data_IF_793724956937
#
_entry.id   IF_793724956937
#
_cell.length_a   1.000
_cell.length_b   1.000
_cell.length_c   1.000
_cell.angle_alpha   90.00
_cell.angle_beta   90.00
_cell.angle_gamma   90.00
#
_symmetry.space_group_name_H-M   'P 1'
#
loop_
_entity.id
_entity.type
_entity.pdbx_description
1 polymer ?
#
# COMPACT_ATOMS: atom_id res chain seq x y z
N UNK A 1 8.46 -3.22 -6.87
CA UNK A 1 7.06 -2.93 -6.86
C UNK A 1 6.17 -4.02 -8.12
N UNK A 2 5.01 -4.20 -7.43
CA UNK A 2 4.21 -5.04 -8.22
C UNK A 2 3.70 -4.43 -9.96
N UNK A 3 2.89 -5.09 -10.78
CA UNK A 3 2.99 -4.33 -11.75
C UNK A 3 1.03 -3.70 -11.94
N UNK A 4 0.89 -3.05 -11.98
CA UNK A 4 -0.99 -2.11 -11.86
C UNK A 4 -0.31 -1.92 -13.24
N UNK A 5 -1.74 -1.72 -13.81
CA UNK A 5 -2.39 -0.88 -15.33
C UNK A 5 -2.10 0.22 -14.83
N UNK A 6 -1.33 1.51 -15.35
CA UNK A 6 -1.19 2.80 -15.30
C UNK A 6 -2.66 3.71 -15.67
N UNK A 7 -3.46 3.00 -16.73
CA UNK A 7 -4.22 3.28 -16.89
C UNK A 7 -5.41 2.60 -16.25
N UNK A 8 -5.51 2.59 -15.61
CA UNK A 8 -6.80 1.97 -14.95
C UNK A 8 -7.46 3.01 -13.98
N UNK A 9 -8.92 3.49 -14.34
CA UNK A 9 -9.06 4.58 -13.77
C UNK A 9 -9.85 4.30 -12.16
N UNK A 10 -9.67 5.61 -11.44
CA UNK A 10 -9.82 5.62 -9.90
C UNK A 10 -11.27 5.46 -9.67
N UNK A 11 -11.44 4.15 -8.31
CA UNK A 11 -12.46 3.69 -8.44
C UNK A 11 -12.32 2.59 -7.69
N UNK A 12 -13.66 1.30 -7.28
CA UNK A 12 -13.70 0.59 -6.45
C UNK A 12 -14.03 -0.75 -7.41
N UNK A 13 -13.36 -0.54 -9.02
CA UNK A 13 -14.15 -1.75 -9.24
C UNK A 13 -12.94 -2.86 -8.89
N UNK A 14 -13.81 -4.33 -9.02
CA UNK A 14 -13.12 -5.48 -8.29
C UNK A 14 -13.57 -6.17 -9.48
N UNK A 15 -13.85 -5.39 -10.97
CA UNK A 15 -13.82 -7.07 -11.95
C UNK A 15 -12.65 -7.28 -12.53
N UNK A 16 -11.85 -7.95 -12.94
CA UNK A 16 -10.84 -8.98 -13.60
C UNK A 16 -10.92 -8.06 -14.79
N UNK A 17 -9.51 -7.22 -15.61
CA UNK A 17 -9.26 -6.69 -16.68
C UNK A 17 -8.41 -7.98 -17.35
N UNK A 18 -9.23 -9.08 -18.33
CA UNK A 18 -9.18 -9.53 -19.15
C UNK A 18 -8.01 -9.07 -19.79
N UNK A 19 -8.17 -7.97 -20.28
CA UNK A 19 -6.83 -7.60 -21.05
C UNK A 19 -6.05 -6.88 -20.88
N UNK A 20 -5.51 -6.86 -19.94
CA UNK A 20 -4.27 -6.77 -18.59
C UNK A 20 -3.66 -7.80 -18.81
N UNK A 21 -4.56 -9.23 -18.34
CA UNK A 21 -3.80 -10.86 -17.66
C UNK A 21 -2.87 -10.91 -18.94
N UNK A 22 -2.68 -11.29 -20.47
CA UNK A 22 -1.40 -11.20 -21.02
C UNK A 22 -0.69 -10.00 -20.76
N UNK A 23 -0.53 -9.31 -20.44
CA UNK A 23 0.84 -8.45 -19.90
C UNK A 23 1.66 -9.50 -18.88
N UNK A 24 0.56 -9.60 -17.82
CA UNK A 24 1.27 -9.84 -16.44
C UNK A 24 1.93 -11.06 -16.84
N UNK A 25 1.14 -11.88 -17.94
CA UNK A 25 1.48 -13.31 -18.23
C UNK A 25 3.15 -13.03 -19.08
N UNK A 26 3.46 -12.40 -19.83
CA UNK A 26 4.22 -12.31 -20.64
C UNK A 26 5.26 -11.61 -19.72
N UNK A 27 5.11 -10.90 -18.80
CA UNK A 27 6.52 -10.03 -18.15
C UNK A 27 6.82 -11.23 -16.78
N UNK A 28 5.46 -12.20 -16.28
CA UNK A 28 5.94 -13.42 -15.54
C UNK A 28 6.63 -14.74 -16.35
N UNK A 29 6.73 -14.33 -17.43
CA UNK A 29 7.04 -16.08 -18.30
C UNK A 29 8.78 -15.36 -18.64
N UNK A 30 8.96 -13.68 -18.84
CA UNK A 30 9.87 -13.49 -18.93
C UNK A 30 11.08 -13.61 -18.04
N UNK A 31 10.70 -13.49 -16.40
CA UNK A 31 11.47 -13.45 -15.21
C UNK A 31 11.31 -14.85 -14.77
N UNK A 32 10.17 -15.49 -15.41
CA UNK A 32 10.48 -17.31 -14.83
C UNK A 32 9.82 -17.84 -15.93
N UNK A 33 10.72 -18.64 -16.78
CA UNK A 33 10.07 -19.22 -17.91
C UNK A 33 8.98 -20.32 -17.70
N UNK A 34 9.89 -21.15 -16.39
CA UNK A 34 8.62 -21.97 -16.20
C UNK A 34 7.31 -21.69 -16.32
N UNK A 35 6.61 -20.30 -15.75
CA UNK A 35 5.59 -19.70 -15.76
C UNK A 35 4.84 -19.96 -17.03
N UNK A 36 5.28 -19.29 -18.05
CA UNK A 36 4.63 -19.97 -19.41
C UNK A 36 4.25 -21.33 -19.58
N UNK A 37 4.65 -22.27 -19.04
CA UNK A 37 4.21 -23.62 -19.20
C UNK A 37 2.88 -24.17 -18.09
N UNK A 38 2.81 -22.99 -16.98
CA UNK A 38 1.43 -23.52 -16.07
C UNK A 38 0.09 -22.60 -16.33
N UNK A 39 -0.92 -23.65 -15.91
CA UNK A 39 -2.20 -23.07 -15.96
C UNK A 39 -2.16 -22.48 -15.25
N UNK A 40 -3.05 -21.17 -15.34
CA UNK A 40 -3.99 -20.59 -14.72
C UNK A 40 -4.82 -21.13 -13.45
N UNK A 41 -4.78 -21.04 -12.30
CA UNK A 41 -5.86 -21.83 -12.09
C UNK A 41 -7.11 -20.44 -10.97
N UNK A 42 -6.75 -19.91 -10.81
CA UNK A 42 -7.57 -18.31 -10.06
C UNK A 42 -6.79 -16.79 -10.65
N UNK A 43 -7.90 -16.16 -10.94
CA UNK A 43 -7.44 -14.95 -11.13
C UNK A 43 -8.80 -13.58 -10.18
N UNK A 44 -8.07 -12.63 -9.47
CA UNK A 44 -8.99 -11.71 -9.20
C UNK A 44 -7.86 -10.40 -8.84
N UNK A 45 -9.11 -9.35 -8.82
CA UNK A 45 -8.50 -8.04 -8.18
C UNK A 45 -9.29 -7.85 -7.17
N UNK A 46 -8.10 -6.60 -6.78
CA UNK A 46 -8.52 -5.99 -5.25
C UNK A 46 -8.06 -4.86 -5.56
N UNK A 47 -8.47 -3.55 -4.28
CA UNK A 47 -8.27 -2.47 -4.47
C UNK A 47 -6.92 -2.15 -3.43
N UNK A 48 -6.10 -0.95 -4.00
CA UNK A 48 -5.00 0.14 -3.63
C UNK A 48 -5.81 1.04 -3.08
N UNK A 49 -5.23 1.70 -1.74
CA UNK A 49 -5.52 2.91 -1.26
C UNK A 49 -4.13 3.70 -1.71
N UNK A 50 -4.51 4.73 -2.37
CA UNK A 50 -3.31 5.12 -2.84
C UNK A 50 -3.16 6.23 -2.30
N UNK A 51 -2.48 6.91 -1.78
CA UNK A 51 -1.59 8.24 -0.79
C UNK A 51 -0.77 8.97 -1.93
N UNK A 52 -0.31 10.44 -2.16
CA UNK A 52 0.31 10.59 -3.38
C UNK A 52 1.72 10.77 -3.71
N UNK A 53 2.15 10.16 -1.99
CA UNK A 53 3.65 9.92 -1.99
C UNK A 53 3.68 7.95 -1.96
N UNK A 54 2.38 7.74 -1.99
CA UNK A 54 2.41 5.95 -1.55
C UNK A 54 3.41 5.44 -0.14
N UNK A 55 3.01 6.45 0.69
CA UNK A 55 3.02 6.21 1.72
C UNK A 55 1.54 5.90 2.70
N UNK A 56 1.91 5.19 4.11
CA UNK A 56 0.86 5.33 4.55
C UNK A 56 0.51 6.38 5.16
N UNK A 57 -1.01 6.49 5.85
CA UNK A 57 -1.15 7.13 6.63
C UNK A 57 -1.34 6.67 8.14
N UNK A 58 -0.32 6.73 8.75
CA UNK A 58 -0.44 6.27 10.46
C UNK A 58 -0.30 7.55 11.42
N UNK A 59 -1.38 7.85 12.39
CA UNK A 59 -1.36 8.74 13.48
C UNK A 59 -2.84 8.98 13.61
N UNK A 60 -2.75 9.97 14.58
CA UNK A 60 -4.16 10.66 14.83
C UNK A 60 -4.45 11.33 14.05
N UNK A 61 -5.97 11.35 13.49
CA UNK A 61 -6.79 12.00 12.42
C UNK A 61 -6.57 13.81 13.12
N UNK A 62 -6.66 14.45 11.78
CA UNK A 62 -6.71 15.32 11.95
C UNK A 62 -7.88 16.28 12.71
N UNK A 63 -8.20 16.88 13.64
CA UNK A 63 -8.84 17.93 14.12
C UNK A 63 -9.90 16.72 14.62
N UNK A 64 -9.46 15.66 14.81
CA UNK A 64 -10.55 14.49 15.04
C UNK A 64 -10.14 14.02 16.97
N UNK A 65 -9.57 14.49 17.77
CA UNK A 65 -9.24 13.68 19.22
C UNK A 65 -9.76 12.31 19.08
N UNK A 66 -8.69 11.39 19.73
CA UNK A 66 -9.09 9.95 19.89
C UNK A 66 -9.50 9.56 18.73
N UNK A 67 -9.32 9.80 17.01
CA UNK A 67 -9.59 9.16 15.75
C UNK A 67 -8.18 8.86 15.51
N UNK A 68 -8.07 7.38 15.21
CA UNK A 68 -6.44 6.91 14.60
C UNK A 68 -6.69 6.48 13.29
N UNK A 69 -5.81 6.90 12.44
CA UNK A 69 -6.04 6.15 11.01
C UNK A 69 -4.56 5.30 11.13
N UNK A 70 -5.08 4.10 10.25
CA UNK A 70 -3.59 3.48 9.90
C UNK A 70 -4.36 2.52 8.27
N UNK A 71 -4.00 3.43 7.34
CA UNK A 71 -4.77 3.45 5.79
C UNK A 71 -3.89 4.02 5.10
N UNK A 72 -4.08 3.86 3.40
CA UNK A 72 -3.28 4.27 2.39
C UNK A 72 -2.07 3.97 2.08
N UNK A 73 -1.93 2.41 2.53
CA UNK A 73 -0.77 1.53 2.54
C UNK A 73 0.04 1.21 1.10
N UNK A 74 -0.68 1.76 -0.02
CA UNK A 74 -0.42 1.88 -1.63
C UNK A 74 0.20 0.85 -2.24
N UNK A 75 0.24 -0.56 -1.46
CA UNK A 75 0.38 -1.69 -2.04
C UNK A 75 0.79 -3.00 -1.20
N UNK A 76 2.13 -2.09 -0.33
CA UNK A 76 2.62 -2.74 0.64
C UNK A 76 2.28 -2.92 2.10
N UNK A 77 1.03 -3.06 2.43
CA UNK A 77 0.42 -2.87 3.28
C UNK A 77 0.23 -4.03 4.17
N UNK A 78 0.23 -5.30 3.46
CA UNK A 78 1.05 -6.54 4.34
C UNK A 78 1.98 -6.87 4.71
N UNK A 79 3.27 -6.48 4.22
CA UNK A 79 4.17 -6.33 5.11
C UNK A 79 4.56 -5.54 6.00
N UNK A 80 3.84 -4.28 5.83
CA UNK A 80 3.85 -3.30 7.25
C UNK A 80 3.07 -3.21 8.36
N UNK A 81 2.15 -4.69 7.95
CA UNK A 81 0.89 -4.58 9.09
C UNK A 81 1.23 -4.41 10.59
N UNK A 82 2.37 -5.60 10.58
CA UNK A 82 2.73 -6.25 12.00
C UNK A 82 3.14 -4.90 12.62
N UNK A 83 5.05 -4.54 12.22
CA UNK A 83 5.27 -3.28 12.67
C UNK A 83 4.55 -1.90 13.03
N UNK A 84 3.62 -1.78 12.18
CA UNK A 84 2.86 -0.48 12.35
C UNK A 84 2.06 -0.68 13.50
N UNK A 85 0.95 -1.54 13.50
CA UNK A 85 -0.04 -1.85 14.34
C UNK A 85 0.69 -2.22 15.86
N UNK A 86 1.88 -2.50 16.19
CA UNK A 86 2.48 -2.55 17.38
C UNK A 86 2.56 -1.18 17.71
N UNK A 87 3.74 -0.64 17.00
CA UNK A 87 3.86 0.51 17.06
C UNK A 87 2.41 1.75 16.91
N UNK A 88 1.85 1.96 16.71
CA UNK A 88 0.44 2.54 16.72
C UNK A 88 -0.21 2.22 17.95
N UNK A 89 -0.67 0.81 18.03
CA UNK A 89 -1.24 0.91 19.67
C UNK A 89 -0.10 1.37 20.65
N UNK A 90 1.18 1.25 20.85
CA UNK A 90 1.93 1.51 22.15
C UNK A 90 1.80 3.21 21.87
N UNK A 91 1.54 3.86 20.85
CA UNK A 91 1.17 5.42 20.74
C UNK A 91 0.14 5.69 21.58
N UNK A 92 -0.87 4.73 21.05
CA UNK A 92 -2.49 5.47 21.54
C UNK A 92 -2.45 4.93 23.40
N UNK A 93 -1.51 4.00 23.83
CA UNK A 93 -1.45 3.58 24.84
C UNK A 93 -0.25 4.35 26.14
N UNK A 94 0.77 5.66 25.44
CA UNK A 94 1.30 6.19 25.89
C UNK A 94 2.44 5.55 26.03
N UNK A 95 2.79 4.47 25.26
CA UNK A 95 4.16 3.75 25.56
C UNK A 95 5.32 4.37 24.29
N UNK A 96 6.04 3.86 24.13
CA UNK A 96 7.14 4.23 23.22
C UNK A 96 6.84 3.43 22.16
N UNK A 97 6.56 3.64 20.51
CA UNK A 97 6.63 2.44 19.81
C UNK A 97 8.30 1.73 19.09
N UNK A 98 7.71 0.74 18.58
CA UNK A 98 8.90 0.44 18.26
C UNK A 98 9.85 0.51 17.22
N UNK A 99 8.70 1.10 15.94
CA UNK A 99 9.18 1.94 14.90
C UNK A 99 8.28 3.18 14.85
N UNK A 100 9.52 4.49 13.96
CA UNK A 100 8.98 5.91 14.14
C UNK A 100 7.72 5.93 12.86
N UNK A 101 6.77 6.55 13.42
CA UNK A 101 5.75 6.99 13.56
C UNK A 101 5.35 8.30 12.09
N UNK A 102 6.58 8.79 12.50
CA UNK A 102 5.95 10.01 12.92
C UNK A 102 6.08 10.83 10.97
N UNK A 103 7.13 10.01 10.44
CA UNK A 103 7.00 10.07 8.79
C UNK A 103 5.79 10.13 7.83
N UNK A 104 4.65 8.75 8.63
CA UNK A 104 3.78 8.79 8.24
C UNK A 104 2.47 9.60 8.87
N UNK A 105 2.77 10.70 9.25
CA UNK A 105 1.90 11.13 10.21
C UNK A 105 0.55 11.63 8.87
N UNK A 106 -0.28 11.69 9.25
CA UNK A 106 -1.55 11.99 8.25
C UNK A 106 -1.45 13.75 7.84
N UNK A 107 -0.96 14.62 9.09
CA UNK A 107 -0.28 15.83 8.45
C UNK A 107 0.72 16.37 7.71
N UNK A 108 1.38 15.33 7.40
CA UNK A 108 2.43 15.61 6.84
C UNK A 108 2.16 16.37 4.96
N UNK A 109 0.88 15.94 4.59
CA UNK A 109 0.58 16.74 3.37
C UNK A 109 0.20 18.40 3.48
N UNK A 110 -0.34 18.41 4.99
CA UNK A 110 -0.30 19.93 5.27
C UNK A 110 0.99 20.73 5.18
N UNK A 111 1.78 20.36 5.90
CA UNK A 111 3.21 21.18 5.54
C UNK A 111 4.26 20.43 4.35
N UNK A 112 3.29 20.26 2.79
CA UNK A 112 4.34 20.02 1.79
C UNK A 112 5.33 18.74 2.04
N UNK A 113 5.23 17.89 3.36
CA UNK A 113 6.55 17.00 3.63
C UNK A 113 6.41 15.26 2.64
N UNK A 114 6.36 15.40 1.56
CA UNK A 114 6.41 14.37 1.29
C UNK A 114 7.32 13.58 1.20
N UNK A 115 7.14 11.99 1.70
CA UNK A 115 8.02 10.76 1.81
C UNK A 115 8.07 10.18 0.55
N UNK A 116 9.22 10.11 -0.18
CA UNK A 116 9.20 9.28 -1.42
C UNK A 116 9.29 7.81 -1.08
N UNK A 117 9.14 7.13 -1.56
CA UNK A 117 9.29 5.42 -1.56
C UNK A 117 10.50 4.92 -1.68
N UNK A 118 11.63 5.44 -1.91
CA UNK A 118 13.24 5.61 -2.03
C UNK A 118 13.66 5.38 -0.36
N UNK A 119 13.13 6.02 0.07
CA UNK A 119 13.40 6.30 1.74
C UNK A 119 13.53 5.20 2.59
N UNK A 120 12.81 3.87 2.04
CA UNK A 120 12.35 2.92 2.82
C UNK A 120 12.02 1.90 2.46
N UNK A 121 12.63 1.61 1.10
CA UNK A 121 13.01 -0.03 0.69
C UNK A 121 14.49 0.42 -0.46
#
# INVERSE_FOLDING_TARGET
MGMGDPTQPIGEDLTVDWDFLPKVVEEGSRRLPALGQAALRTVWAGLYEMTPDRQPLVGMAPGRPGLWLACGFSGHGFMMAPPVGESLAAVICGASPQVELSPFSPLRFAGGRLVPESVFI
#
